data_IF_830411261704
#
_entry.id   IF_830411261704
#
_cell.length_a   1.000
_cell.length_b   1.000
_cell.length_c   1.000
_cell.angle_alpha   90.00
_cell.angle_beta   90.00
_cell.angle_gamma   90.00
#
_symmetry.space_group_name_H-M   'P 1'
#
loop_
_entity.id
_entity.type
_entity.pdbx_description
1 polymer ?
#
# COMPACT_ATOMS: atom_id res chain seq x y z
N UNK A 1 -3.60 9.98 11.90
CA UNK A 1 -2.35 9.89 12.29
C UNK A 1 -1.43 10.04 12.32
N UNK A 2 -0.41 10.65 13.60
CA UNK A 2 0.63 10.98 13.55
C UNK A 2 1.85 10.10 12.87
N UNK A 3 1.27 8.92 13.66
CA UNK A 3 2.01 7.70 13.06
C UNK A 3 2.16 7.21 11.95
N UNK A 4 0.99 7.72 11.03
CA UNK A 4 0.87 7.73 9.81
C UNK A 4 1.66 8.29 8.83
N UNK A 5 2.09 9.84 9.35
CA UNK A 5 2.25 10.82 8.95
C UNK A 5 4.00 10.55 8.45
N UNK A 6 4.72 10.02 9.03
CA UNK A 6 5.81 9.50 8.52
C UNK A 6 6.37 8.59 7.50
N UNK A 7 5.65 7.51 7.01
CA UNK A 7 5.39 6.76 6.67
C UNK A 7 5.33 7.67 5.24
N UNK A 8 3.75 8.55 5.23
CA UNK A 8 3.84 9.49 4.02
C UNK A 8 4.96 10.30 3.51
N UNK A 9 6.13 10.66 4.39
CA UNK A 9 7.30 11.22 4.01
C UNK A 9 8.14 10.52 3.41
N UNK A 10 8.21 9.12 4.15
CA UNK A 10 9.23 8.05 3.85
C UNK A 10 8.79 8.13 2.26
N UNK A 11 7.35 7.63 1.85
CA UNK A 11 6.98 7.34 0.21
C UNK A 11 7.17 8.10 -0.38
N UNK A 12 7.24 9.48 -0.44
CA UNK A 12 7.65 10.61 -1.23
C UNK A 12 8.91 10.09 -2.71
N UNK A 13 9.83 9.80 -1.86
CA UNK A 13 11.19 9.35 -2.51
C UNK A 13 10.72 8.08 -3.77
N UNK A 14 9.95 7.47 -3.01
CA UNK A 14 9.19 6.18 -3.83
C UNK A 14 8.52 6.45 -4.94
N UNK A 15 7.54 7.11 -4.36
CA UNK A 15 6.06 7.50 -5.46
C UNK A 15 7.01 8.45 -6.57
N UNK A 16 7.89 9.48 -6.50
CA UNK A 16 8.78 10.48 -7.14
C UNK A 16 9.62 9.13 -8.63
N UNK A 17 10.28 8.42 -7.63
CA UNK A 17 10.95 7.11 -8.37
C UNK A 17 10.37 6.70 -9.32
N UNK A 18 9.20 6.05 -8.58
CA UNK A 18 8.42 5.33 -10.21
C UNK A 18 7.42 6.20 -11.20
N UNK A 19 7.20 7.40 -10.34
CA UNK A 19 6.48 8.47 -11.31
C UNK A 19 7.74 8.46 -12.60
N UNK A 20 8.84 8.18 -12.19
CA UNK A 20 9.95 8.76 -13.32
C UNK A 20 10.04 7.73 -14.33
N UNK A 21 9.61 6.62 -13.87
CA UNK A 21 10.02 5.32 -14.68
C UNK A 21 8.89 4.78 -15.20
N UNK A 22 7.78 5.25 -14.98
CA UNK A 22 7.05 4.13 -15.30
C UNK A 22 5.40 5.51 -15.77
N UNK A 23 5.68 6.39 -16.64
CA UNK A 23 4.73 7.25 -17.16
C UNK A 23 3.02 6.67 -17.04
N UNK A 24 2.44 5.44 -17.04
CA UNK A 24 1.64 5.00 -17.48
C UNK A 24 0.87 4.63 -15.19
N UNK A 25 1.77 5.05 -14.38
CA UNK A 25 1.57 4.87 -13.30
C UNK A 25 0.59 6.39 -12.54
N UNK A 26 -0.12 6.14 -11.48
CA UNK A 26 -0.60 7.30 -10.99
C UNK A 26 -0.89 6.77 -9.33
N UNK A 27 -0.67 7.86 -8.83
CA UNK A 27 -1.05 7.57 -7.07
C UNK A 27 -2.10 7.97 -6.51
N UNK A 28 -2.94 7.54 -5.27
CA UNK A 28 -3.57 8.18 -4.46
C UNK A 28 -3.14 8.13 -2.91
N UNK A 29 -2.95 9.34 -2.34
CA UNK A 29 -2.44 9.15 -0.57
C UNK A 29 -4.20 10.11 -0.06
N UNK A 30 -4.01 9.45 0.67
CA UNK A 30 -5.01 10.15 1.82
C UNK A 30 -3.90 11.09 2.98
N UNK A 31 -4.56 12.22 3.00
CA UNK A 31 -3.65 12.88 4.41
C UNK A 31 -4.09 14.61 4.09
N UNK A 32 -4.31 15.14 5.37
CA UNK A 32 -4.59 16.45 5.09
C UNK A 32 -3.68 17.51 4.49
N UNK A 33 -3.99 18.82 4.69
CA UNK A 33 -3.15 19.60 4.00
C UNK A 33 -1.69 19.65 4.25
N UNK A 34 -0.92 19.09 5.22
CA UNK A 34 0.53 18.96 5.10
C UNK A 34 0.80 17.59 4.10
N UNK A 35 0.00 16.86 4.27
CA UNK A 35 0.18 16.22 3.05
C UNK A 35 0.23 16.60 1.40
N UNK A 36 -1.05 17.59 1.26
CA UNK A 36 -1.55 17.86 -0.18
C UNK A 36 -0.15 18.77 -0.45
N UNK A 37 0.50 19.50 0.56
CA UNK A 37 1.90 20.44 0.36
C UNK A 37 2.69 19.39 -0.36
N UNK A 38 2.91 18.45 0.40
CA UNK A 38 4.52 17.64 0.38
C UNK A 38 4.06 16.88 -1.22
N UNK A 39 2.84 16.41 -1.95
CA UNK A 39 2.89 16.09 -3.21
C UNK A 39 2.29 16.69 -4.36
N UNK A 40 1.67 18.03 -3.83
CA UNK A 40 1.28 18.48 -4.89
C UNK A 40 2.05 19.31 -6.26
N UNK A 41 3.01 18.86 -5.85
CA UNK A 41 4.44 19.39 -6.81
C UNK A 41 4.57 18.34 -7.67
N UNK A 42 4.04 16.97 -7.65
CA UNK A 42 4.52 15.60 -8.39
C UNK A 42 2.94 15.60 -9.42
N UNK A 43 3.41 14.86 -10.72
CA UNK A 43 2.04 14.74 -11.39
C UNK A 43 1.69 13.05 -11.34
N UNK A 44 0.48 12.95 -11.40
CA UNK A 44 -0.23 11.59 -11.52
C UNK A 44 -0.35 11.35 -9.88
N UNK A 45 -0.54 11.86 -8.70
CA UNK A 45 -0.69 11.81 -7.65
C UNK A 45 -1.93 12.77 -7.33
N UNK A 46 -3.04 11.78 -6.34
CA UNK A 46 -3.79 12.92 -5.98
C UNK A 46 -3.89 12.65 -4.47
N UNK A 47 -4.26 13.82 -3.53
CA UNK A 47 -4.00 13.29 -1.92
C UNK A 47 -5.70 13.79 -1.82
N UNK A 48 -6.38 12.54 -1.71
CA UNK A 48 -8.00 12.64 -0.54
C UNK A 48 -7.77 12.75 0.89
N UNK A 49 -8.93 13.54 1.40
CA UNK A 49 -8.93 14.05 2.65
C UNK A 49 -8.96 12.81 3.15
N UNK A 50 -9.04 12.79 4.88
CA UNK A 50 -9.24 11.54 5.29
C UNK A 50 -10.72 11.46 5.80
N UNK A 51 -11.19 10.12 5.53
CA UNK A 51 -12.96 10.24 5.90
C UNK A 51 -12.92 9.05 7.28
N UNK A 52 -14.37 9.24 7.28
CA UNK A 52 -14.93 8.39 8.72
C UNK A 52 -14.85 6.86 8.43
N UNK A 53 -14.62 6.55 9.21
CA UNK A 53 -14.37 5.09 8.85
C UNK A 53 -15.60 4.31 8.07
N UNK A 54 -16.70 4.67 8.55
CA UNK A 54 -18.06 4.07 7.59
C UNK A 54 -17.47 4.74 6.09
N UNK A 55 -17.38 6.24 5.90
CA UNK A 55 -17.05 6.85 4.34
C UNK A 55 -15.82 5.73 3.91
N UNK A 56 -14.78 5.40 4.63
CA UNK A 56 -13.98 4.83 4.13
C UNK A 56 -14.48 3.18 3.60
N UNK A 57 -15.03 2.46 4.48
CA UNK A 57 -15.18 1.01 4.14
C UNK A 57 -16.17 0.82 2.72
N UNK A 58 -16.78 2.11 2.73
CA UNK A 58 -17.59 1.99 1.51
C UNK A 58 -16.71 2.54 0.16
N UNK A 59 -16.13 3.59 0.75
CA UNK A 59 -14.87 3.41 -0.36
C UNK A 59 -13.96 2.39 -1.00
N UNK A 60 -13.48 1.73 0.13
CA UNK A 60 -12.73 0.25 -0.15
C UNK A 60 -13.92 -0.26 -1.45
N UNK A 61 -14.80 -0.61 -0.58
CA UNK A 61 -15.60 -1.79 -1.47
C UNK A 61 -16.34 -1.36 -3.23
N UNK A 62 -16.01 0.11 -3.18
CA UNK A 62 -16.55 0.77 -4.45
C UNK A 62 -15.88 1.00 -5.72
N UNK A 63 -14.05 1.16 -4.91
CA UNK A 63 -12.55 1.97 -5.52
C UNK A 63 -12.09 0.52 -5.80
N UNK A 64 -11.39 0.78 -7.10
CA UNK A 64 -10.10 -0.44 -7.18
C UNK A 64 -9.11 0.25 -7.37
N UNK A 65 -8.20 -0.54 -6.78
CA UNK A 65 -6.92 -0.49 -6.86
C UNK A 65 -5.93 -1.41 -7.65
N UNK A 66 -4.79 -1.14 -8.49
CA UNK A 66 -3.93 -2.30 -8.68
C UNK A 66 -3.02 -2.44 -7.60
N UNK A 67 -2.66 -1.69 -6.58
CA UNK A 67 -0.95 -2.02 -5.43
C UNK A 67 -1.54 -1.07 -4.90
N UNK A 68 -1.39 -1.55 -3.12
CA UNK A 68 -1.39 -0.80 -1.77
C UNK A 68 -0.29 -0.93 -1.50
N UNK A 69 0.02 -0.04 -0.80
CA UNK A 69 1.66 0.48 0.18
C UNK A 69 1.42 0.97 1.16
N UNK A 70 1.86 -0.47 2.08
CA UNK A 70 1.96 -0.41 3.41
C UNK A 70 2.94 -0.47 4.33
N UNK A 71 3.84 0.81 4.71
CA UNK A 71 5.30 0.89 4.95
C UNK A 71 5.00 0.53 6.44
N UNK A 72 5.72 0.06 7.17
CA UNK A 72 5.70 0.06 8.69
C UNK A 72 7.11 1.05 9.28
N UNK A 73 7.38 1.83 9.02
CA UNK A 73 8.97 2.70 9.80
C UNK A 73 8.99 2.44 11.33
N UNK A 74 9.89 2.21 11.74
CA UNK A 74 10.59 1.77 13.21
C UNK A 74 9.94 2.74 14.35
N UNK A 75 9.17 2.37 14.72
CA UNK A 75 8.09 2.84 15.86
C UNK A 75 7.75 1.74 16.71
N UNK A 76 7.27 1.91 17.66
CA UNK A 76 6.75 1.24 18.66
C UNK A 76 4.82 1.05 18.73
N UNK A 77 4.31 2.20 17.97
CA UNK A 77 3.16 2.21 18.14
C UNK A 77 2.67 1.35 16.90
N UNK A 78 3.54 0.69 15.60
CA UNK A 78 3.55 0.02 14.71
C UNK A 78 3.05 -1.81 15.44
N UNK A 79 3.64 -1.70 16.07
CA UNK A 79 3.64 -3.46 16.77
C UNK A 79 1.97 -3.65 17.47
N UNK A 80 1.20 -3.14 17.42
CA UNK A 80 0.29 -2.90 17.76
C UNK A 80 -0.85 -3.03 17.02
N UNK A 81 -0.81 -2.57 15.72
CA UNK A 81 -1.58 -2.90 14.11
C UNK A 81 -1.69 -4.22 14.01
N UNK A 82 -3.20 -4.48 13.69
CA UNK A 82 -3.17 -5.90 13.20
C UNK A 82 -3.69 -5.63 11.64
N UNK A 83 -3.72 -6.67 10.68
CA UNK A 83 -4.04 -6.66 9.44
C UNK A 83 -4.81 -6.24 8.61
N UNK A 84 -5.11 -5.10 9.16
CA UNK A 84 -6.13 -4.04 8.46
C UNK A 84 -5.39 -3.68 7.20
N UNK A 85 -4.65 -3.24 6.91
CA UNK A 85 -4.22 -2.87 5.49
C UNK A 85 -4.32 -3.72 4.30
N UNK A 86 -4.08 -5.24 5.06
CA UNK A 86 -4.39 -6.36 3.78
C UNK A 86 -5.44 -6.42 3.29
N UNK A 87 -6.61 -6.10 4.60
CA UNK A 87 -8.13 -6.75 4.30
C UNK A 87 -8.20 -5.33 3.28
N UNK A 88 -8.06 -3.91 3.58
CA UNK A 88 -8.52 -2.66 2.38
C UNK A 88 -7.77 -3.12 1.20
N UNK A 89 -6.66 -3.52 1.24
CA UNK A 89 -6.13 -4.06 -0.27
C UNK A 89 -7.00 -4.79 -0.98
N UNK A 90 -7.26 -5.98 -0.57
CA UNK A 90 -8.66 -7.10 -0.79
C UNK A 90 -9.04 -6.58 -1.15
N UNK A 91 -10.30 -5.80 -0.05
CA UNK A 91 -11.67 -5.23 -0.53
C UNK A 91 -11.26 -4.35 -2.47
N UNK A 92 -10.23 -4.01 -2.33
CA UNK A 92 -10.04 -2.90 -3.52
C UNK A 92 -9.03 -4.23 -4.92
N UNK A 93 -9.46 -5.20 -4.38
CA UNK A 93 -8.86 -5.87 -5.43
C UNK A 93 -7.15 -5.94 -5.68
N UNK A 94 -6.54 -5.05 -4.89
CA UNK A 94 -4.96 -4.87 -5.03
C UNK A 94 -3.99 -5.82 -4.51
N UNK A 95 -2.61 -5.71 -4.98
CA UNK A 95 -1.72 -6.87 -3.96
C UNK A 95 -0.83 -5.66 -3.38
N UNK A 96 -0.54 -5.92 -2.03
CA UNK A 96 -0.18 -5.06 -1.10
C UNK A 96 1.65 -5.75 -1.01
N UNK A 97 2.34 -3.93 -1.20
CA UNK A 97 3.64 -3.90 -0.74
C UNK A 97 3.70 -3.47 0.63
N UNK A 98 4.43 -4.34 1.47
CA UNK A 98 4.31 -3.92 2.73
C UNK A 98 6.14 -4.23 3.79
N UNK A 99 6.43 -3.23 4.65
CA UNK A 99 7.66 -3.57 5.09
C UNK A 99 7.80 -4.95 5.94
N UNK A 100 8.82 -5.53 5.38
CA UNK A 100 9.01 -7.18 6.26
C UNK A 100 9.42 -7.21 7.90
N UNK A 101 8.14 -7.05 8.46
CA UNK A 101 8.30 -7.00 9.77
C UNK A 101 6.76 -7.38 10.01
N UNK A 102 6.79 -7.58 11.49
CA UNK A 102 5.19 -7.94 12.09
C UNK A 102 4.62 -6.70 12.13
N UNK A 103 3.13 -6.49 11.88
CA UNK A 103 2.42 -7.86 11.46
C UNK A 103 2.59 -8.15 10.58
N UNK A 104 2.91 -7.98 9.48
CA UNK A 104 2.83 -8.47 8.11
C UNK A 104 3.42 -9.31 8.00
N UNK A 105 4.97 -9.78 8.57
CA UNK A 105 5.83 -10.77 8.11
C UNK A 105 5.07 -11.87 8.71
N UNK A 106 3.72 -12.05 9.73
CA UNK A 106 3.34 -13.28 10.24
C UNK A 106 2.47 -14.00 9.74
N UNK A 107 2.04 -13.04 8.28
CA UNK A 107 0.93 -13.94 7.62
C UNK A 107 0.95 -13.30 5.78
N UNK A 108 2.00 -12.65 5.43
CA UNK A 108 1.74 -12.39 4.24
C UNK A 108 3.43 -13.69 3.40
N UNK A 109 2.79 -14.31 2.77
CA UNK A 109 3.76 -14.78 1.77
C UNK A 109 4.49 -14.33 1.14
N UNK A 110 5.79 -14.14 1.12
CA UNK A 110 6.86 -13.76 -0.15
C UNK A 110 6.78 -14.04 -1.50
N UNK A 111 6.22 -13.23 -2.50
CA UNK A 111 6.06 -13.08 -3.59
C UNK A 111 4.36 -14.30 -3.93
N UNK A 112 3.34 -14.26 -2.94
CA UNK A 112 2.84 -15.49 -3.16
C UNK A 112 1.03 -15.00 -3.20
N UNK A 113 1.13 -14.01 -2.15
CA UNK A 113 -0.43 -13.30 -1.42
C UNK A 113 -0.19 -11.41 -1.03
N UNK A 114 1.42 -11.32 -1.65
CA UNK A 114 1.90 -9.52 -1.40
C UNK A 114 3.35 -9.75 -1.66
N UNK A 115 4.18 -8.40 -1.09
CA UNK A 115 5.65 -8.34 -1.20
C UNK A 115 5.75 -7.87 0.15
N UNK A 116 7.04 -8.36 0.81
CA UNK A 116 7.29 -7.98 1.97
C UNK A 116 8.94 -7.39 1.36
N UNK A 117 9.33 -6.23 2.21
CA UNK A 117 10.40 -5.74 1.81
C UNK A 117 10.64 -5.01 3.02
N UNK A 118 12.48 -5.11 3.03
CA UNK A 118 13.03 -3.83 3.91
C UNK A 118 12.64 -2.54 3.49
N UNK A 119 13.11 -1.41 4.56
CA UNK A 119 12.55 -0.79 3.99
C UNK A 119 13.60 0.22 3.72
N UNK A 120 13.80 -0.09 2.55
CA UNK A 120 14.60 0.59 1.68
C UNK A 120 14.52 1.07 0.24
N UNK A 121 14.42 2.65 0.35
CA UNK A 121 13.76 2.77 -0.64
C UNK A 121 14.26 2.54 -2.22
N UNK A 122 14.99 1.76 -2.60
CA UNK A 122 15.19 1.31 -4.15
C UNK A 122 14.73 0.23 -4.55
N UNK A 123 14.51 -0.62 -2.95
CA UNK A 123 13.79 -2.07 -3.04
C UNK A 123 12.56 -1.58 -3.13
N UNK A 124 11.83 -0.97 -2.69
CA UNK A 124 10.22 -0.46 -2.99
C UNK A 124 9.91 0.23 -4.68
N UNK A 125 10.75 0.83 -5.12
CA UNK A 125 10.87 1.71 -6.35
C UNK A 125 11.21 0.41 -7.30
N UNK A 126 12.37 -0.41 -7.03
CA UNK A 126 12.07 -1.91 -8.54
C UNK A 126 11.30 -2.71 -7.87
N UNK A 127 10.58 -3.12 -7.14
CA UNK A 127 9.26 -4.19 -6.97
C UNK A 127 8.60 -3.36 -7.45
N UNK A 128 8.00 -2.24 -6.84
CA UNK A 128 6.56 -1.42 -7.41
C UNK A 128 6.55 -1.50 -9.18
N UNK A 129 8.08 -0.70 -9.80
CA UNK A 129 8.15 -0.72 -10.67
C UNK A 129 7.68 -2.13 -11.70
N UNK A 130 8.03 -3.45 -11.08
CA UNK A 130 7.79 -4.59 -11.75
C UNK A 130 6.76 -4.92 -11.95
N UNK A 131 6.07 -4.47 -10.59
CA UNK A 131 4.41 -4.69 -10.28
C UNK A 131 3.45 -4.03 -11.29
N UNK A 132 3.59 -2.65 -11.48
CA UNK A 132 3.59 -1.82 -12.33
C UNK A 132 3.33 -2.22 -14.03
N UNK A 133 4.22 -3.12 -14.61
CA UNK A 133 4.97 -3.37 -15.53
C UNK A 133 4.33 -4.84 -15.70
N UNK A 134 4.07 -5.33 -14.99
CA UNK A 134 3.27 -6.81 -15.01
C UNK A 134 2.25 -7.32 -14.38
N UNK A 135 1.19 -7.21 -15.43
CA UNK A 135 -0.03 -7.05 -14.91
C UNK A 135 -0.50 -8.97 -14.86
N UNK A 136 -0.17 -9.74 -14.89
CA UNK A 136 -0.30 -10.98 -14.62
C UNK A 136 0.30 -11.09 -13.36
N UNK A 137 1.48 -10.98 -12.93
CA UNK A 137 1.83 -10.90 -11.83
C UNK A 137 0.75 -10.32 -10.46
N UNK A 138 0.42 -8.89 -11.20
CA UNK A 138 -0.28 -8.36 -10.12
C UNK A 138 -1.37 -9.12 -10.15
N UNK A 139 -2.05 -9.30 -10.83
CA UNK A 139 -3.44 -10.23 -10.59
C UNK A 139 -3.23 -11.26 -9.79
N UNK A 140 -2.36 -12.25 -10.31
CA UNK A 140 -1.79 -13.76 -9.16
C UNK A 140 -1.63 -13.18 -8.13
N UNK A 141 -1.00 -12.53 -7.63
CA UNK A 141 -1.22 -12.38 -5.94
C UNK A 141 -2.11 -11.04 -5.60
N UNK A 142 -3.08 -10.48 -6.13
CA UNK A 142 -3.90 -10.41 -5.68
C UNK A 142 -5.00 -11.32 -5.52
N UNK A 143 -4.89 -12.30 -6.14
CA UNK A 143 -6.04 -12.97 -6.28
C UNK A 143 -5.36 -14.29 -4.97
N UNK A 144 -4.82 -14.56 -5.30
CA UNK A 144 -4.24 -15.27 -3.84
C UNK A 144 -4.23 -14.70 -2.46
N UNK A 145 -3.88 -13.08 -2.52
CA UNK A 145 -4.46 -12.72 -1.47
C UNK A 145 -5.90 -12.40 -0.65
N UNK A 146 -6.85 -12.63 -1.74
CA UNK A 146 -8.20 -12.90 -1.67
C UNK A 146 -8.47 -14.47 -0.96
N UNK A 147 -7.89 -15.17 -1.85
CA UNK A 147 -7.97 -16.39 -1.09
C UNK A 147 -7.64 -16.79 0.25
N UNK A 148 -6.17 -16.02 0.57
CA UNK A 148 -6.03 -16.31 1.79
C UNK A 148 -6.95 -14.71 2.90
N UNK A 149 -7.38 -14.17 2.68
CA UNK A 149 -8.39 -13.34 3.26
C UNK A 149 -9.36 -14.49 3.76
N UNK A 150 -10.24 -15.10 2.93
CA UNK A 150 -11.11 -15.73 3.27
C UNK A 150 -11.25 -17.00 3.99
N UNK A 151 -9.68 -17.59 3.95
CA UNK A 151 -8.82 -18.70 4.81
C UNK A 151 -9.03 -18.23 6.50
N UNK A 152 -8.36 -17.01 6.44
CA UNK A 152 -8.29 -16.38 7.54
C UNK A 152 -9.94 -15.94 8.48
N UNK A 153 -10.86 -15.56 7.54
CA UNK A 153 -11.80 -15.07 7.85
C UNK A 153 -12.96 -16.56 8.50
N UNK A 154 -12.44 -17.92 7.86
CA UNK A 154 -13.25 -18.83 8.53
C UNK A 154 -12.53 -19.64 9.17
N UNK A 155 -11.32 -19.39 9.68
CA UNK A 155 -10.49 -20.01 10.90
C UNK A 155 -11.86 -19.75 12.16
#
# INVERSE_FOLDING_TARGET
>A
SSSHRDEKYWLRHIIEGVLALCPQASFEIFGEHEIYKLYRDLPRVSVLHPMTWQNYLAYTKTHRLDIGLAPLLDSGFNLARGPVKFYDFVRMGAVGIYSNRSPYSDFIEQNVNGVLLENDPQKWIKALSVLVNTETKRSELARNAKKHAYSLANQ
#
